data_IF_536230264034
#
_entry.id   IF_536230264034
#
_cell.length_a   1.000
_cell.length_b   1.000
_cell.length_c   1.000
_cell.angle_alpha   90.00
_cell.angle_beta   90.00
_cell.angle_gamma   90.00
#
_symmetry.space_group_name_H-M   'P 1'
#
loop_
_entity.id
_entity.type
_entity.pdbx_description
1 polymer ?
#
# COMPACT_ATOMS: atom_id res chain seq x y z
N UNK A 1 7.91 10.80 -8.86
CA UNK A 1 8.02 9.70 -7.88
C UNK A 1 7.01 9.23 -8.60
N UNK A 2 7.33 7.45 -8.71
CA UNK A 2 6.47 6.18 -8.76
C UNK A 2 5.93 5.78 -7.71
N UNK A 3 4.69 5.17 -7.19
CA UNK A 3 4.44 4.38 -5.81
C UNK A 3 3.67 2.90 -6.54
N UNK A 4 4.03 2.00 -5.62
CA UNK A 4 3.18 0.73 -5.95
C UNK A 4 3.13 0.43 -4.68
N UNK A 5 1.63 -0.34 -3.91
CA UNK A 5 0.95 -1.03 -2.93
C UNK A 5 0.86 -2.45 -3.74
N UNK A 6 1.57 -3.69 -2.89
CA UNK A 6 1.31 -4.84 -3.53
C UNK A 6 0.72 -5.75 -1.80
N UNK A 7 -0.34 -5.93 -2.33
CA UNK A 7 -1.46 -6.93 -1.61
C UNK A 7 -1.19 -8.25 -1.49
N UNK A 8 -1.38 -8.98 -0.89
CA UNK A 8 -2.10 -10.45 -0.65
C UNK A 8 -3.58 -10.33 -1.57
N UNK A 9 -3.82 -10.81 -2.52
CA UNK A 9 -4.96 -11.00 -3.60
C UNK A 9 -5.93 -11.02 -2.00
N UNK A 10 -5.86 -12.93 -1.46
CA UNK A 10 -6.94 -13.77 -0.62
C UNK A 10 -7.31 -13.06 0.69
N UNK A 11 -6.30 -11.93 1.30
CA UNK A 11 -6.36 -11.11 2.70
C UNK A 11 -7.29 -9.80 1.96
N UNK A 12 -7.11 -8.84 1.20
CA UNK A 12 -8.14 -8.14 0.22
C UNK A 12 -9.60 -9.11 0.16
N UNK A 13 -9.49 -10.31 -0.55
CA UNK A 13 -10.47 -10.84 -0.83
C UNK A 13 -11.42 -11.36 0.26
N UNK A 14 -11.08 -11.38 1.51
CA UNK A 14 -11.15 -11.87 3.07
C UNK A 14 -11.21 -13.25 2.83
N UNK A 15 -10.67 -14.35 2.29
CA UNK A 15 -10.34 -16.13 1.40
C UNK A 15 -9.61 -16.43 2.56
N UNK A 16 -8.94 -15.67 3.20
CA UNK A 16 -8.19 -16.01 4.22
C UNK A 16 -8.45 -16.49 5.51
N UNK A 17 -9.87 -15.66 5.75
CA UNK A 17 -10.65 -16.20 6.60
C UNK A 17 -10.12 -15.35 8.28
N UNK A 18 -9.35 -14.29 8.13
CA UNK A 18 -8.80 -13.50 8.89
C UNK A 18 -9.47 -11.96 8.82
N UNK A 19 -10.68 -11.45 9.31
CA UNK A 19 -11.37 -9.94 9.16
C UNK A 19 -10.26 -8.85 9.42
N UNK A 20 -9.67 -9.19 10.43
CA UNK A 20 -9.10 -7.70 10.89
C UNK A 20 -7.53 -7.44 9.76
N UNK A 21 -6.85 -8.47 9.36
CA UNK A 21 -6.11 -8.54 8.61
C UNK A 21 -7.16 -7.98 6.95
N UNK A 22 -8.27 -8.22 6.50
CA UNK A 22 -9.07 -8.06 5.77
C UNK A 22 -9.34 -6.48 5.67
N UNK A 23 -9.82 -5.99 6.78
CA UNK A 23 -10.11 -4.82 7.34
C UNK A 23 -8.72 -3.76 6.58
N UNK A 24 -8.00 -4.31 7.17
CA UNK A 24 -6.56 -3.43 7.24
C UNK A 24 -6.31 -3.12 5.85
N UNK A 25 -6.34 -4.30 4.92
CA UNK A 25 -5.59 -4.74 3.45
C UNK A 25 -6.51 -4.09 2.82
N UNK A 26 -7.99 -3.67 2.52
CA UNK A 26 -8.91 -2.96 1.89
C UNK A 26 -8.31 -1.71 2.16
N UNK A 27 -8.55 -0.68 3.06
CA UNK A 27 -7.85 0.24 4.19
C UNK A 27 -6.80 0.54 2.93
N UNK A 28 -5.62 -0.02 3.03
CA UNK A 28 -4.49 -0.01 2.31
C UNK A 28 -4.82 0.58 0.80
N UNK A 29 -5.89 -0.11 0.66
CA UNK A 29 -6.18 -0.10 -1.02
C UNK A 29 -6.72 1.02 -1.44
N UNK A 30 -8.33 1.48 -0.39
CA UNK A 30 -8.71 2.55 -0.43
C UNK A 30 -8.16 3.87 -0.29
N UNK A 31 -7.25 3.78 0.64
CA UNK A 31 -6.73 5.03 0.47
C UNK A 31 -5.59 5.13 -0.71
N UNK A 32 -4.99 3.99 -1.27
CA UNK A 32 -4.30 3.82 -2.61
C UNK A 32 -4.75 4.43 -3.81
N UNK A 33 -6.08 3.75 -3.87
CA UNK A 33 -6.89 4.41 -4.67
C UNK A 33 -7.64 5.56 -4.58
N UNK A 34 -7.68 6.31 -3.97
CA UNK A 34 -7.71 7.64 -3.35
C UNK A 34 -6.52 8.70 -4.21
N UNK A 35 -4.87 8.10 -3.46
CA UNK A 35 -4.06 8.75 -4.07
C UNK A 35 -4.05 8.32 -5.22
N UNK A 36 -4.71 8.04 -6.03
CA UNK A 36 -4.38 7.71 -7.40
C UNK A 36 -4.94 8.56 -8.38
N UNK A 37 -6.37 8.91 -7.72
CA UNK A 37 -7.34 9.45 -8.33
C UNK A 37 -6.72 11.55 -8.50
N UNK A 38 -5.96 11.59 -7.27
CA UNK A 38 -5.32 12.64 -7.35
C UNK A 38 -3.77 12.81 -7.65
N UNK A 39 -3.23 12.22 -8.01
CA UNK A 39 -1.93 11.95 -7.87
C UNK A 39 -1.07 13.17 -8.36
N UNK A 40 -1.57 14.14 -9.59
CA UNK A 40 -1.24 15.43 -9.95
C UNK A 40 -1.02 16.02 -9.64
N UNK A 41 -1.63 15.90 -7.97
CA UNK A 41 -1.46 17.27 -6.83
C UNK A 41 -0.23 17.15 -5.76
N UNK A 42 0.61 15.49 -5.86
CA UNK A 42 1.92 15.36 -5.14
C UNK A 42 2.66 14.99 -5.83
N UNK A 43 2.50 15.71 -7.45
CA UNK A 43 3.84 15.35 -8.43
C UNK A 43 3.95 13.37 -8.21
N UNK A 44 3.06 12.96 -8.13
CA UNK A 44 2.90 11.71 -8.06
C UNK A 44 2.56 11.28 -10.11
N UNK A 45 3.85 10.86 -10.39
CA UNK A 45 3.66 10.03 -11.68
C UNK A 45 2.45 8.58 -11.94
N UNK A 46 2.81 8.05 -11.06
CA UNK A 46 1.97 7.18 -10.54
C UNK A 46 1.96 6.17 -9.63
N UNK A 47 0.62 5.76 -9.33
CA UNK A 47 0.29 4.55 -7.97
C UNK A 47 0.21 3.44 -8.96
N UNK A 48 0.84 2.31 -8.40
CA UNK A 48 0.11 0.86 -9.22
C UNK A 48 -0.73 -0.07 -8.11
N UNK A 49 -1.51 -0.72 -7.46
CA UNK A 49 -2.10 -1.37 -6.87
C UNK A 49 -1.98 -2.95 -7.41
N UNK A 50 -0.79 -3.72 -6.73
CA UNK A 50 -0.71 -4.95 -7.13
C UNK A 50 -0.98 -6.37 -6.15
N UNK A 51 -2.33 -7.02 -6.68
CA UNK A 51 -2.84 -7.96 -5.69
C UNK A 51 -2.15 -9.11 -6.37
N UNK A 52 -1.73 -9.44 -5.03
CA UNK A 52 -0.93 -11.10 -5.87
C UNK A 52 -1.29 -12.30 -5.01
N UNK A 53 -1.02 -13.76 -5.84
CA UNK A 53 -1.26 -14.80 -5.40
C UNK A 53 -0.13 -15.17 -5.01
N UNK A 54 -0.19 -16.84 -4.33
CA UNK A 54 0.48 -17.91 -3.76
C UNK A 54 1.14 -18.68 -5.58
N UNK A 55 2.55 -17.98 -5.42
CA UNK A 55 3.03 -18.23 -6.50
C UNK A 55 3.27 -17.18 -7.40
N UNK A 56 2.58 -15.96 -7.49
CA UNK A 56 2.55 -15.20 -8.69
C UNK A 56 3.03 -13.66 -8.19
N UNK A 57 4.01 -13.37 -8.34
CA UNK A 57 4.64 -12.14 -7.62
C UNK A 57 4.33 -10.89 -8.15
N UNK A 58 3.08 -10.97 -9.05
CA UNK A 58 2.39 -9.92 -9.80
C UNK A 58 3.19 -9.71 -11.27
N UNK A 59 2.30 -8.67 -11.57
CA UNK A 59 2.47 -8.05 -13.23
C UNK A 59 3.57 -6.90 -13.48
N UNK A 60 3.19 -6.42 -14.89
CA UNK A 60 4.62 -6.11 -16.15
C UNK A 60 5.09 -4.85 -15.17
N UNK A 61 4.18 -4.17 -14.99
CA UNK A 61 3.85 -2.41 -14.40
C UNK A 61 5.05 -2.85 -12.77
N UNK A 62 5.28 -3.53 -11.91
CA UNK A 62 5.46 -3.73 -10.84
C UNK A 62 6.75 -2.60 -10.59
N UNK A 63 7.59 -2.24 -9.96
CA UNK A 63 8.47 -1.67 -8.92
C UNK A 63 9.69 -2.59 -8.98
N UNK A 64 11.10 -2.96 -9.51
CA UNK A 64 11.57 -3.93 -9.64
C UNK A 64 12.33 -4.06 -7.43
N UNK A 65 11.38 -4.12 -6.83
CA UNK A 65 11.68 -4.72 -5.33
C UNK A 65 10.59 -5.51 -4.86
N UNK A 66 11.28 -6.35 -4.03
CA UNK A 66 10.87 -7.77 -3.33
C UNK A 66 10.98 -7.67 -1.95
N UNK A 67 10.55 -7.66 -1.24
CA UNK A 67 10.77 -7.60 0.38
C UNK A 67 10.81 -9.10 0.75
N UNK A 68 11.98 -9.51 1.16
CA UNK A 68 12.13 -11.26 1.90
C UNK A 68 12.67 -11.15 3.38
N UNK A 69 11.98 -11.46 4.20
CA UNK A 69 12.29 -12.09 5.71
C UNK A 69 12.77 -12.88 6.07
N UNK A 70 13.18 -13.67 6.96
CA UNK A 70 13.79 -14.65 7.55
C UNK A 70 12.90 -15.10 9.17
N UNK A 71 11.65 -15.88 8.32
CA UNK A 71 10.80 -16.68 9.40
C UNK A 71 11.10 -18.38 9.63
N UNK A 72 11.75 -18.45 11.03
CA UNK A 72 11.76 -19.84 11.53
C UNK A 72 12.72 -20.85 10.62
N UNK A 73 13.43 -19.93 10.56
CA UNK A 73 14.95 -20.51 9.24
C UNK A 73 14.97 -20.60 7.55
N UNK A 74 13.50 -20.26 7.51
CA UNK A 74 12.90 -20.07 5.91
C UNK A 74 13.16 -18.53 5.76
N UNK A 75 13.33 -18.46 4.14
CA UNK A 75 12.92 -17.38 3.71
C UNK A 75 11.75 -17.18 3.65
N UNK A 76 10.95 -16.53 3.30
CA UNK A 76 9.47 -16.03 3.55
C UNK A 76 9.72 -14.96 2.23
N UNK A 77 8.73 -14.60 1.51
CA UNK A 77 8.23 -13.33 0.71
C UNK A 77 7.72 -12.23 1.40
N UNK A 78 7.46 -11.24 1.41
CA UNK A 78 6.38 -10.16 1.94
C UNK A 78 5.46 -9.74 0.72
N UNK A 79 4.17 -10.82 0.86
CA UNK A 79 2.86 -10.42 -0.25
C UNK A 79 2.46 -9.04 0.42
N UNK A 80 2.77 -8.14 1.10
CA UNK A 80 2.64 -7.12 1.20
C UNK A 80 3.19 -6.33 1.10
N UNK A 81 3.51 -4.92 0.55
CA UNK A 81 4.41 -3.77 0.55
C UNK A 81 3.94 -2.61 0.03
N UNK A 82 4.72 -1.64 0.33
CA UNK A 82 4.54 -0.15 -0.47
C UNK A 82 5.98 -0.06 -0.84
N UNK A 83 6.23 0.29 -2.09
CA UNK A 83 7.53 0.72 -2.83
C UNK A 83 7.05 2.10 -3.50
N UNK A 84 8.08 2.51 -3.08
CA UNK A 84 8.48 4.16 -3.65
C UNK A 84 9.63 4.85 -4.44
N UNK A 85 9.36 4.77 -5.53
CA UNK A 85 10.70 5.44 -6.05
C UNK A 85 10.56 6.96 -6.45
N UNK A 86 11.53 7.53 -5.81
CA UNK A 86 11.67 9.06 -5.92
C UNK A 86 12.33 9.59 -7.27
N UNK A 87 12.44 10.91 -7.34
CA UNK A 87 13.61 11.72 -8.64
C UNK A 87 14.54 11.41 -8.45
N UNK A 88 15.06 10.98 -7.63
CA UNK A 88 16.95 10.55 -7.71
C UNK A 88 17.22 9.06 -8.22
N UNK A 89 15.68 8.11 -8.17
CA UNK A 89 15.95 6.46 -8.35
C UNK A 89 16.24 5.98 -7.13
N UNK A 90 15.76 6.10 -5.84
CA UNK A 90 16.14 5.93 -4.70
C UNK A 90 14.49 4.65 -4.63
N UNK A 91 15.13 3.52 -4.30
CA UNK A 91 13.85 2.71 -3.62
C UNK A 91 13.87 2.99 -2.08
N UNK A 92 12.16 3.52 -1.92
CA UNK A 92 11.84 3.31 -0.22
C UNK A 92 10.89 2.27 -0.09
N UNK A 93 11.14 1.08 0.85
CA UNK A 93 10.26 -0.14 1.05
C UNK A 93 9.46 -0.09 2.19
N UNK A 94 8.13 -0.03 1.94
CA UNK A 94 7.70 -0.18 3.90
C UNK A 94 6.91 -1.74 3.68
N UNK A 95 7.59 -2.60 4.02
CA UNK A 95 6.63 -3.83 4.30
C UNK A 95 5.68 -4.33 5.41
N UNK A 96 5.77 -3.08 6.33
CA UNK A 96 4.46 -3.42 7.78
C UNK A 96 3.36 -2.37 7.37
N UNK A 97 2.26 -3.27 7.36
CA UNK A 97 0.85 -2.57 7.02
C UNK A 97 1.01 -1.17 7.81
N UNK A 98 1.57 -0.92 9.03
CA UNK A 98 1.51 -0.02 10.26
C UNK A 98 2.16 1.26 9.09
N UNK A 99 3.44 1.19 8.55
CA UNK A 99 4.35 2.29 8.09
C UNK A 99 3.59 2.13 6.72
N UNK A 100 2.87 1.54 6.33
CA UNK A 100 2.31 1.61 4.96
C UNK A 100 0.93 2.62 4.89
N UNK A 101 0.27 1.88 6.06
CA UNK A 101 -1.32 3.42 6.25
C UNK A 101 -0.91 4.61 6.55
N UNK A 102 0.28 4.70 7.67
CA UNK A 102 0.70 6.18 7.61
C UNK A 102 1.48 6.81 6.62
N UNK A 103 1.91 6.21 5.36
CA UNK A 103 2.69 6.77 4.40
C UNK A 103 1.73 6.94 3.82
N UNK A 104 0.46 6.65 3.30
CA UNK A 104 -0.82 6.59 2.66
C UNK A 104 -1.41 7.54 3.18
N UNK A 105 -1.65 7.62 4.53
CA UNK A 105 -2.66 8.70 4.78
C UNK A 105 -2.00 9.68 4.80
N UNK A 106 -0.58 9.95 5.00
CA UNK A 106 -0.05 11.35 4.92
C UNK A 106 -0.12 11.58 3.91
N UNK A 107 0.17 11.11 2.62
CA UNK A 107 0.07 11.39 1.19
C UNK A 107 -2.19 11.79 0.95
N UNK A 108 -3.01 11.12 1.44
CA UNK A 108 -4.06 12.03 1.43
C UNK A 108 -4.01 13.28 2.22
N UNK A 109 -3.44 13.76 3.37
CA UNK A 109 -3.56 14.95 4.36
C UNK A 109 -2.88 16.17 3.34
N UNK A 110 -1.56 16.10 2.78
CA UNK A 110 -0.80 16.32 1.42
C UNK A 110 -2.04 16.99 0.09
N UNK A 111 -2.27 15.96 0.12
CA UNK A 111 -3.54 16.02 -1.17
C UNK A 111 -4.48 16.97 -0.47
N UNK A 112 -5.17 16.64 0.54
CA UNK A 112 -6.15 17.58 0.95
C UNK A 112 -5.57 19.23 1.49
N UNK A 113 -4.50 19.71 1.33
CA UNK A 113 -3.83 20.69 1.42
C UNK A 113 -4.20 21.25 0.05
N UNK A 114 -3.84 20.44 -1.02
CA UNK A 114 -3.95 21.19 -2.10
C UNK A 114 -5.43 21.26 -3.38
N UNK A 115 -6.80 20.98 -2.46
CA UNK A 115 -8.02 20.94 -2.89
C UNK A 115 -8.61 21.36 -2.08
N UNK A 116 -10.11 21.36 -2.84
CA UNK A 116 -11.39 21.44 -2.13
C UNK A 116 -12.02 20.30 -1.61
N UNK A 117 -12.12 19.61 -2.39
CA UNK A 117 -12.66 18.22 -2.45
C UNK A 117 -12.22 17.31 -0.70
N UNK A 118 -13.21 16.90 -0.61
CA UNK A 118 -13.07 16.07 0.24
C UNK A 118 -12.51 14.49 0.42
N UNK A 119 -11.23 14.54 0.20
CA UNK A 119 -9.92 13.12 0.17
C UNK A 119 -9.89 12.35 0.83
N UNK A 120 -10.71 12.43 1.96
CA UNK A 120 -10.31 11.78 3.51
C UNK A 120 -11.06 10.08 3.11
N UNK A 121 -10.43 9.25 4.02
CA UNK A 121 -10.76 7.91 3.43
C UNK A 121 -11.32 7.26 4.83
N UNK A 122 -12.16 7.60 5.27
CA UNK A 122 -12.89 6.16 6.53
C UNK A 122 -12.01 4.84 6.68
N UNK A 123 -10.91 4.93 7.63
CA UNK A 123 -10.30 3.84 7.84
C UNK A 123 -11.32 2.87 9.00
N UNK A 124 -11.06 1.73 8.53
CA UNK A 124 -11.75 0.78 9.74
C UNK A 124 -11.09 0.59 11.25
N UNK A 125 -11.98 0.50 12.16
CA UNK A 125 -11.27 0.24 13.21
C UNK A 125 -10.03 0.00 13.63
N UNK A 126 -9.22 -1.82 12.93
CA UNK A 126 -8.35 -1.59 12.63
C UNK A 126 -7.49 -1.04 11.91
N UNK A 127 -7.74 -0.92 11.01
CA UNK A 127 -6.77 0.36 10.66
C UNK A 127 -6.31 1.91 11.47
N UNK A 128 -6.74 1.94 11.67
CA UNK A 128 -7.16 2.90 12.82
C UNK A 128 -6.17 3.18 13.95
N UNK A 129 -6.94 1.72 14.61
CA UNK A 129 -5.87 1.55 15.64
C UNK A 129 -4.33 1.50 15.47
N UNK A 130 -4.09 0.64 14.71
CA UNK A 130 -2.73 0.81 13.75
C UNK A 130 -1.68 1.82 13.70
N UNK A 131 -2.25 3.12 13.78
CA UNK A 131 -1.77 4.19 13.60
C UNK A 131 -2.03 5.46 14.45
N UNK A 132 -2.33 4.92 15.47
CA UNK A 132 -3.03 5.66 16.52
C UNK A 132 -1.86 5.96 17.92
#
# INVERSE_FOLDING_TARGET
MRMELRICKQCYEGTHGNPEKTAVTRDMVDCAERIREYKDLIGLDSLYITRVAEGDPGGEETLPAIVASIENDQIALSDTQLTMEDDQQNMLVYPEPEDILEVLTRNLDQISEQTRQDVTVELSEEGAQLIS
#
